data_IF_135522428791
#
_entry.id   IF_135522428791
#
_cell.length_a   1.000
_cell.length_b   1.000
_cell.length_c   1.000
_cell.angle_alpha   90.00
_cell.angle_beta   90.00
_cell.angle_gamma   90.00
#
_symmetry.space_group_name_H-M   'P 1'
#
loop_
_entity.id
_entity.type
_entity.pdbx_description
1 polymer ?
#
# COMPACT_ATOMS: atom_id res chain seq x y z
N UNK A 1 5.03 1.37 -25.15
CA UNK A 1 3.70 1.17 -24.53
C UNK A 1 2.90 2.41 -24.75
N UNK A 2 1.62 2.45 -24.65
CA UNK A 2 1.53 3.86 -24.63
C UNK A 2 0.88 4.41 -23.28
N UNK A 3 1.14 5.65 -22.85
CA UNK A 3 0.69 5.67 -21.32
C UNK A 3 -0.28 5.21 -20.45
N UNK A 4 -1.41 5.55 -21.67
CA UNK A 4 -2.95 4.83 -21.18
C UNK A 4 -2.60 3.29 -20.96
N UNK A 5 -2.01 2.41 -21.43
CA UNK A 5 -2.30 0.46 -21.19
C UNK A 5 -1.19 0.11 -20.30
N UNK A 6 -0.39 1.59 -20.02
CA UNK A 6 0.45 1.37 -18.47
C UNK A 6 -0.47 1.19 -17.46
N UNK A 7 -1.31 2.92 -17.11
CA UNK A 7 -2.29 2.99 -16.62
C UNK A 7 -3.38 1.87 -16.07
N UNK A 8 -3.89 1.87 -17.17
CA UNK A 8 -4.94 0.09 -17.63
C UNK A 8 -4.31 -1.09 -16.56
N UNK A 9 -2.75 -1.47 -16.64
CA UNK A 9 -2.39 -2.37 -15.86
C UNK A 9 -2.18 -2.55 -14.48
N UNK A 10 -1.69 -1.37 -14.32
CA UNK A 10 -1.75 -0.38 -12.74
C UNK A 10 -3.37 -0.66 -12.27
N UNK A 11 -4.29 0.02 -12.96
CA UNK A 11 -5.74 -0.50 -12.33
C UNK A 11 -6.31 -1.66 -12.30
N UNK A 12 -5.74 -2.71 -13.05
CA UNK A 12 -6.12 -4.38 -13.20
C UNK A 12 -5.11 -4.67 -12.03
N UNK A 13 -4.26 -4.31 -11.97
CA UNK A 13 -3.08 -5.23 -10.74
C UNK A 13 -4.01 -4.39 -9.26
N UNK A 14 -4.32 -3.05 -9.38
CA UNK A 14 -4.77 -3.02 -8.01
C UNK A 14 -6.46 -3.35 -8.03
N UNK A 15 -6.89 -4.05 -8.97
CA UNK A 15 -7.89 -4.72 -8.31
C UNK A 15 -9.63 -3.40 -8.97
N UNK A 16 -9.06 -2.62 -9.18
CA UNK A 16 -10.09 -1.74 -9.77
C UNK A 16 -11.05 -2.29 -10.96
N UNK A 17 -10.76 -3.64 -11.22
CA UNK A 17 -12.01 -4.07 -12.01
C UNK A 17 -12.31 -5.99 -11.36
N UNK A 18 -11.76 -5.99 -10.52
CA UNK A 18 -12.60 -7.01 -10.07
C UNK A 18 -14.06 -7.54 -9.54
N UNK A 19 -14.77 -6.46 -9.59
CA UNK A 19 -16.16 -6.39 -9.30
C UNK A 19 -16.85 -6.08 -10.38
N UNK A 20 -16.20 -6.04 -11.84
CA UNK A 20 -17.24 -5.73 -12.84
C UNK A 20 -16.48 -6.22 -13.80
N UNK A 21 -15.30 -7.39 -14.33
CA UNK A 21 -14.63 -8.22 -14.69
C UNK A 21 -15.41 -9.77 -14.94
N UNK A 22 -16.37 -9.75 -13.96
CA UNK A 22 -17.15 -10.98 -13.95
C UNK A 22 -16.13 -12.26 -13.97
N UNK A 23 -16.54 -13.26 -14.80
CA UNK A 23 -15.54 -14.25 -14.71
C UNK A 23 -14.12 -14.12 -15.33
N UNK A 24 -13.57 -13.06 -15.00
CA UNK A 24 -12.59 -12.85 -16.08
C UNK A 24 -11.17 -12.67 -14.72
N UNK A 25 -10.13 -13.20 -14.88
CA UNK A 25 -9.29 -12.90 -13.73
C UNK A 25 -8.42 -11.84 -14.06
N UNK A 26 -7.53 -11.22 -12.97
CA UNK A 26 -7.01 -10.54 -13.16
C UNK A 26 -5.41 -10.87 -14.36
N UNK A 27 -5.10 -11.95 -13.79
CA UNK A 27 -4.11 -12.17 -15.19
C UNK A 27 -4.88 -12.50 -16.75
N UNK A 28 -6.19 -12.41 -16.83
CA UNK A 28 -6.86 -12.95 -18.14
C UNK A 28 -7.22 -11.41 -18.71
N UNK A 29 -7.49 -10.67 -17.83
CA UNK A 29 -7.72 -9.40 -18.19
C UNK A 29 -6.29 -8.37 -18.74
N UNK A 30 -5.24 -8.94 -17.79
CA UNK A 30 -3.80 -7.92 -18.41
C UNK A 30 -3.13 -9.09 -19.86
N UNK A 31 -3.50 -10.26 -20.38
CA UNK A 31 -3.41 -11.28 -21.56
C UNK A 31 -4.19 -10.48 -22.35
N UNK A 32 -5.85 -10.12 -21.87
CA UNK A 32 -6.50 -9.01 -22.58
C UNK A 32 -5.80 -7.76 -23.70
N UNK A 33 -5.43 -7.17 -22.18
CA UNK A 33 -4.48 -5.70 -22.75
C UNK A 33 -3.54 -6.23 -23.71
N UNK A 34 -2.30 -7.04 -23.50
CA UNK A 34 -1.51 -7.16 -23.79
C UNK A 34 -1.08 -7.62 -25.63
N UNK A 35 -2.47 -8.53 -25.88
CA UNK A 35 -3.14 -9.02 -27.03
C UNK A 35 -3.90 -7.31 -27.58
N UNK A 36 -4.40 -6.90 -27.35
CA UNK A 36 -4.99 -5.68 -28.03
C UNK A 36 -3.60 -4.77 -28.23
N UNK A 37 -2.92 -4.51 -27.60
CA UNK A 37 -2.03 -3.58 -27.68
C UNK A 37 -1.01 -4.31 -29.05
N UNK A 38 -0.63 -5.49 -29.37
CA UNK A 38 0.08 -6.32 -30.34
C UNK A 38 -0.81 -6.24 -31.66
N UNK A 39 -2.10 -6.53 -31.27
CA UNK A 39 -2.99 -6.13 -32.67
C UNK A 39 -2.92 -4.39 -33.27
N UNK A 40 -2.78 -3.71 -32.17
CA UNK A 40 -2.89 -1.75 -32.47
C UNK A 40 -1.56 -1.52 -33.20
N UNK A 41 -0.53 -2.71 -33.01
CA UNK A 41 0.99 -1.97 -33.54
C UNK A 41 0.48 -2.87 -34.64
N UNK A 42 -0.01 -3.92 -34.92
CA UNK A 42 0.25 -4.26 -36.41
C UNK A 42 -0.91 -3.95 -36.95
N UNK A 43 -2.05 -3.44 -36.88
CA UNK A 43 -2.95 -2.75 -37.56
C UNK A 43 -2.60 -1.16 -38.36
N UNK A 44 -1.38 -0.67 -37.05
CA UNK A 44 -1.33 0.71 -36.99
C UNK A 44 0.31 0.58 -38.34
N UNK A 45 0.43 -0.48 -38.85
CA UNK A 45 1.89 -0.69 -39.38
C UNK A 45 1.16 -1.03 -40.81
N UNK A 46 -0.15 -2.02 -40.90
CA UNK A 46 -1.03 -1.99 -41.83
C UNK A 46 -1.32 -1.30 -42.54
N UNK A 47 -1.69 -0.16 -41.79
CA UNK A 47 -1.84 1.65 -42.81
C UNK A 47 -0.97 2.51 -42.94
N UNK A 48 0.09 1.95 -42.21
CA UNK A 48 1.34 2.61 -42.37
C UNK A 48 1.78 2.03 -44.14
N UNK A 49 1.32 0.78 -44.39
CA UNK A 49 1.67 0.69 -45.85
C UNK A 49 0.72 0.04 -46.65
N UNK A 50 -0.07 0.36 -46.08
CA UNK A 50 -1.18 1.28 -47.28
C UNK A 50 -1.08 2.38 -48.33
N UNK A 51 -0.15 3.08 -47.94
CA UNK A 51 -0.42 4.31 -48.72
C UNK A 51 0.48 4.53 -49.62
N UNK A 52 0.96 3.26 -49.78
CA UNK A 52 2.19 2.88 -51.20
C UNK A 52 1.35 1.75 -52.17
N UNK A 53 0.18 1.06 -51.90
CA UNK A 53 -0.22 -0.04 -53.33
C UNK A 53 -1.53 0.22 -53.27
N UNK A 54 -2.08 0.66 -54.28
CA UNK A 54 -3.22 0.80 -55.15
C UNK A 54 -3.28 -0.32 -55.69
N UNK A 55 -4.02 -1.22 -55.61
CA UNK A 55 -4.09 -2.74 -55.92
C UNK A 55 -4.96 -3.63 -55.28
N UNK A 56 -6.27 -3.25 -56.06
CA UNK A 56 -7.48 -4.54 -55.97
C UNK A 56 -7.19 -5.75 -55.65
N UNK A 57 -8.17 -6.36 -54.34
CA UNK A 57 -8.57 -7.23 -54.52
C UNK A 57 -9.81 -7.74 -53.71
N UNK A 58 -11.28 -7.80 -54.51
CA UNK A 58 -12.18 -8.24 -54.07
C UNK A 58 -12.42 -9.29 -53.10
N UNK A 59 -13.06 -9.78 -52.34
CA UNK A 59 -14.17 -11.25 -52.43
C UNK A 59 -13.37 -11.98 -51.62
N UNK A 60 -13.31 -11.99 -50.10
CA UNK A 60 -13.85 -13.24 -49.05
C UNK A 60 -13.84 -12.49 -47.55
N UNK A 61 -14.92 -12.68 -47.07
CA UNK A 61 -14.83 -11.90 -45.31
C UNK A 61 -13.80 -12.55 -44.51
N UNK A 62 -12.66 -12.04 -44.46
CA UNK A 62 -11.62 -12.38 -43.37
C UNK A 62 -11.86 -11.63 -42.16
N UNK A 63 -12.98 -12.19 -41.23
CA UNK A 63 -12.75 -11.58 -39.87
C UNK A 63 -11.25 -11.32 -39.48
N UNK A 64 -11.27 -10.28 -39.19
CA UNK A 64 -9.59 -10.61 -38.71
C UNK A 64 -9.32 -11.54 -37.61
N UNK A 65 -8.42 -12.12 -37.97
CA UNK A 65 -7.71 -13.55 -37.20
C UNK A 65 -7.55 -13.24 -35.64
N UNK A 66 -6.87 -11.40 -35.96
CA UNK A 66 -7.27 -10.69 -34.64
C UNK A 66 -8.19 -10.72 -33.89
N UNK A 67 -9.40 -10.52 -34.70
CA UNK A 67 -10.55 -10.43 -33.61
C UNK A 67 -11.33 -11.42 -32.88
N UNK A 68 -11.20 -12.80 -34.12
CA UNK A 68 -11.64 -13.60 -33.42
C UNK A 68 -10.25 -14.15 -32.06
N UNK A 69 -8.87 -14.02 -32.64
CA UNK A 69 -8.22 -14.28 -31.35
C UNK A 69 -8.07 -13.66 -30.14
N UNK A 70 -8.60 -11.96 -30.20
CA UNK A 70 -9.14 -11.56 -28.58
C UNK A 70 -10.14 -12.39 -27.60
N UNK A 71 -11.39 -13.47 -28.49
CA UNK A 71 -12.29 -14.13 -28.01
C UNK A 71 -11.95 -15.53 -27.43
N UNK A 72 -10.84 -15.77 -27.85
CA UNK A 72 -10.46 -17.08 -27.78
C UNK A 72 -8.93 -17.64 -26.45
N UNK A 73 -8.49 -16.47 -26.27
CA UNK A 73 -7.55 -16.51 -25.09
C UNK A 73 -8.35 -17.27 -23.67
N UNK A 74 -7.65 -18.23 -23.25
CA UNK A 74 -7.81 -19.08 -21.90
C UNK A 74 -7.68 -18.17 -20.79
N UNK A 75 -8.79 -18.22 -20.23
CA UNK A 75 -8.75 -17.54 -18.38
C UNK A 75 -7.59 -18.13 -18.07
N UNK A 76 -6.52 -17.37 -17.60
CA UNK A 76 -5.70 -17.94 -16.21
C UNK A 76 -6.43 -18.50 -15.38
N UNK A 77 -5.49 -18.95 -14.12
CA UNK A 77 -6.05 -19.19 -12.77
C UNK A 77 -5.98 -17.89 -12.16
N UNK A 78 -6.37 -17.64 -11.43
CA UNK A 78 -6.32 -16.08 -10.89
C UNK A 78 -5.47 -15.65 -9.62
N UNK A 79 -4.81 -15.29 -9.45
CA UNK A 79 -4.20 -14.83 -8.00
C UNK A 79 -4.46 -14.94 -6.95
N UNK A 80 -3.49 -15.72 -6.11
CA UNK A 80 -3.75 -15.87 -4.42
C UNK A 80 -4.35 -14.93 -3.65
N UNK A 81 -4.74 -14.48 -3.09
CA UNK A 81 -4.95 -13.53 -2.35
C UNK A 81 -3.60 -12.82 -1.91
N UNK A 82 -2.69 -13.60 -1.30
CA UNK A 82 -1.14 -13.14 -0.95
C UNK A 82 -0.86 -12.30 -1.93
N UNK A 83 -0.55 -12.77 -3.27
CA UNK A 83 -0.35 -12.18 -4.82
C UNK A 83 -1.04 -10.82 -5.09
N UNK A 84 -2.43 -10.68 -4.96
CA UNK A 84 -2.93 -9.33 -5.27
C UNK A 84 -2.94 -8.65 -3.90
N UNK A 85 -2.50 -9.07 -2.84
CA UNK A 85 -2.12 -8.08 -1.78
C UNK A 85 -0.83 -7.26 -1.94
N UNK A 86 0.22 -8.37 -2.35
CA UNK A 86 1.85 -7.70 -2.97
C UNK A 86 1.78 -6.93 -4.53
N UNK A 87 0.91 -7.19 -5.02
CA UNK A 87 0.49 -5.86 -6.51
C UNK A 87 0.17 -4.83 -5.90
N UNK A 88 -0.72 -4.70 -4.60
CA UNK A 88 -1.19 -3.04 -4.29
C UNK A 88 -0.18 -2.54 -3.37
N UNK A 89 0.71 -3.48 -2.86
CA UNK A 89 1.85 -2.76 -1.95
C UNK A 89 2.75 -2.07 -3.24
N UNK A 90 2.92 -3.26 -3.97
CA UNK A 90 4.19 -2.23 -5.55
C UNK A 90 3.63 -1.46 -5.90
N UNK A 91 2.12 -1.06 -5.66
CA UNK A 91 1.67 0.05 -6.97
C UNK A 91 1.85 1.19 -5.73
N UNK A 92 0.71 1.06 -4.98
CA UNK A 92 0.45 2.27 -4.12
C UNK A 92 1.02 2.17 -2.70
N UNK A 93 1.87 0.86 -2.30
CA UNK A 93 3.18 1.24 -0.76
C UNK A 93 1.74 0.92 0.46
N UNK A 94 0.72 0.41 0.24
CA UNK A 94 -0.24 -0.11 1.17
C UNK A 94 -1.20 -1.15 0.76
N UNK A 95 -2.03 -1.83 1.33
CA UNK A 95 -3.01 -2.81 1.03
C UNK A 95 -3.94 -2.17 0.45
N UNK A 96 -5.27 -1.98 -0.54
CA UNK A 96 -6.28 -1.74 -1.00
C UNK A 96 -7.54 -2.29 -0.01
N UNK A 97 -7.52 -4.07 -0.08
CA UNK A 97 -8.40 -4.94 0.05
C UNK A 97 -8.63 -4.82 1.51
N UNK A 98 -7.65 -4.81 1.93
CA UNK A 98 -7.53 -5.65 3.71
C UNK A 98 -7.18 -4.12 4.21
N UNK A 99 -7.60 -4.01 5.63
CA UNK A 99 -6.83 -2.96 6.63
C UNK A 99 -5.25 -3.26 6.61
N UNK A 100 -3.95 -3.16 6.91
CA UNK A 100 -2.74 -3.01 7.12
C UNK A 100 -2.09 -4.10 8.28
N UNK A 101 -3.25 -3.26 9.68
CA UNK A 101 -3.14 -4.55 10.99
C UNK A 101 -3.82 -5.66 10.61
N UNK A 102 -4.71 -6.47 9.56
CA UNK A 102 -4.80 -7.47 9.18
C UNK A 102 -3.91 -8.64 9.03
N UNK A 103 -2.85 -8.04 8.53
CA UNK A 103 -1.54 -8.39 7.57
C UNK A 103 -1.21 -9.41 9.25
N UNK A 104 -1.27 -8.53 10.62
CA UNK A 104 -0.52 -9.09 11.72
C UNK A 104 -1.60 -9.21 12.55
N UNK A 105 -2.79 -10.24 12.36
CA UNK A 105 -3.48 -10.51 13.07
C UNK A 105 -2.72 -12.20 13.96
N UNK A 106 -1.79 -12.38 13.24
CA UNK A 106 -1.10 -13.99 13.97
C UNK A 106 -0.19 -13.09 15.08
N UNK A 107 0.33 -11.92 15.14
CA UNK A 107 1.96 -11.51 15.42
C UNK A 107 1.59 -10.72 16.40
N UNK A 108 0.38 -10.81 17.49
CA UNK A 108 0.21 -10.49 18.75
C UNK A 108 -1.45 -11.17 19.24
N UNK A 109 -1.39 -10.70 20.33
CA UNK A 109 -2.76 -11.57 21.09
C UNK A 109 -3.49 -10.44 21.37
N UNK A 110 -4.87 -10.44 20.37
CA UNK A 110 -5.48 -9.22 20.18
C UNK A 110 -6.70 -9.31 21.80
N UNK A 111 -6.61 -9.89 22.31
CA UNK A 111 -6.98 -10.48 23.75
C UNK A 111 -6.55 -9.42 24.71
N UNK A 112 -5.26 -9.03 25.02
CA UNK A 112 -4.58 -8.36 25.83
C UNK A 112 -4.41 -6.74 25.14
N UNK A 113 -5.43 -6.60 24.23
CA UNK A 113 -5.14 -4.98 23.20
C UNK A 113 -6.52 -4.53 23.70
N UNK A 114 -6.82 -3.74 23.93
CA UNK A 114 -7.70 -2.65 24.29
C UNK A 114 -8.14 -2.05 22.88
N UNK A 115 -9.18 -2.27 22.13
CA UNK A 115 -9.13 -1.80 21.27
C UNK A 115 -9.86 -0.63 21.00
N UNK A 116 -9.55 0.73 20.35
CA UNK A 116 -9.74 2.06 19.87
C UNK A 116 -10.91 2.71 20.49
N UNK A 117 -11.82 1.71 20.44
CA UNK A 117 -13.73 2.08 20.58
C UNK A 117 -13.82 1.95 22.15
N UNK A 118 -13.42 0.84 23.07
CA UNK A 118 -13.27 0.58 24.13
C UNK A 118 -12.50 1.79 24.86
N UNK A 119 -11.48 2.27 24.53
CA UNK A 119 -10.32 3.40 25.09
C UNK A 119 -10.60 4.28 26.16
N UNK A 120 -12.11 4.71 25.86
CA UNK A 120 -13.23 5.74 26.76
C UNK A 120 -13.60 4.78 28.38
N UNK A 121 -13.05 3.56 28.49
CA UNK A 121 -13.78 2.70 29.50
C UNK A 121 -12.90 2.39 30.11
N UNK A 122 -11.49 3.07 30.06
CA UNK A 122 -10.22 2.93 30.42
C UNK A 122 -9.32 3.82 31.19
N UNK A 123 -10.06 5.17 31.02
CA UNK A 123 -9.57 6.24 31.94
C UNK A 123 -8.53 6.10 33.03
N UNK A 124 -7.63 6.20 32.98
CA UNK A 124 -6.75 6.19 34.17
C UNK A 124 -6.23 4.97 35.00
N UNK A 125 -6.38 3.86 33.65
CA UNK A 125 -6.12 2.70 33.48
C UNK A 125 -4.52 2.60 32.89
N UNK A 126 -3.74 1.98 33.04
CA UNK A 126 -2.44 0.93 32.12
C UNK A 126 -3.26 0.59 31.19
N UNK A 127 -3.14 0.55 30.06
CA UNK A 127 -3.70 -0.14 28.83
C UNK A 127 -2.91 -0.98 27.58
N UNK A 128 -3.13 -1.84 26.95
CA UNK A 128 -1.97 -2.06 25.98
C UNK A 128 -2.92 -1.62 24.58
N UNK A 129 -2.66 -1.34 23.43
CA UNK A 129 -3.35 -0.85 22.65
C UNK A 129 -2.23 -1.45 21.22
N UNK A 130 -2.85 -1.72 19.93
CA UNK A 130 -2.46 -1.76 18.91
C UNK A 130 -2.57 -0.73 18.18
N UNK A 131 -1.86 0.04 16.81
CA UNK A 131 -2.11 0.73 16.11
C UNK A 131 -1.67 0.92 15.15
N UNK A 132 -1.59 1.35 13.77
CA UNK A 132 -1.00 1.84 12.70
C UNK A 132 -0.93 2.98 12.30
N UNK A 133 0.44 3.54 12.60
CA UNK A 133 1.15 5.21 12.59
C UNK A 133 0.13 5.65 11.40
N UNK A 134 -0.54 7.01 11.74
CA UNK A 134 -1.13 7.73 10.83
C UNK A 134 -0.58 8.88 10.28
N UNK A 135 -0.72 9.55 11.58
CA UNK A 135 0.13 11.08 11.47
C UNK A 135 1.07 11.42 12.66
N UNK A 136 2.02 11.92 12.57
CA UNK A 136 2.73 12.71 13.90
C UNK A 136 2.99 13.61 13.71
N UNK A 137 3.11 14.34 14.84
CA UNK A 137 3.55 16.29 15.01
C UNK A 137 4.68 16.11 16.47
N UNK A 138 5.82 16.63 15.94
CA UNK A 138 6.85 16.12 16.76
C UNK A 138 6.39 18.08 17.49
N UNK A 139 6.75 17.89 18.84
CA UNK A 139 6.52 19.36 19.89
C UNK A 139 7.63 19.41 20.48
N UNK A 140 7.56 20.32 21.72
CA UNK A 140 8.34 20.15 22.81
C UNK A 140 7.67 20.94 24.49
N UNK A 141 8.13 20.20 24.88
CA UNK A 141 7.50 20.52 26.27
C UNK A 141 7.82 22.08 26.61
N UNK A 142 7.62 23.11 27.62
CA UNK A 142 7.56 24.06 28.06
C UNK A 142 9.05 24.01 28.71
N UNK A 143 10.00 23.40 28.85
CA UNK A 143 11.55 23.81 29.27
C UNK A 143 11.98 22.85 28.04
N UNK A 144 11.26 23.22 26.77
CA UNK A 144 12.59 22.44 25.27
C UNK A 144 12.67 21.22 25.20
N UNK A 145 12.37 20.48 26.00
CA UNK A 145 12.53 18.72 25.90
C UNK A 145 11.74 18.61 24.48
N UNK A 146 12.38 17.31 23.91
CA UNK A 146 11.10 16.96 22.22
C UNK A 146 10.28 15.80 22.89
N UNK A 147 9.24 16.21 22.38
CA UNK A 147 7.78 14.98 22.66
C UNK A 147 7.23 15.32 21.56
N UNK A 148 6.19 13.78 21.35
CA UNK A 148 5.77 14.01 19.66
C UNK A 148 3.99 13.60 20.42
N UNK A 149 3.31 14.03 19.92
CA UNK A 149 2.20 13.64 19.41
C UNK A 149 1.76 12.75 18.07
N UNK A 150 1.18 11.52 18.10
CA UNK A 150 1.04 10.94 17.38
C UNK A 150 -0.93 10.10 17.62
N UNK A 151 -1.43 10.37 15.86
CA UNK A 151 -2.88 9.75 15.47
C UNK A 151 -2.89 7.92 15.07
N UNK A 152 -3.09 7.01 15.72
CA UNK A 152 -2.91 5.50 15.26
C UNK A 152 -4.14 5.05 14.33
N UNK A 153 -4.52 4.27 14.07
CA UNK A 153 -5.28 3.14 13.56
C UNK A 153 -5.46 1.79 13.55
N UNK A 154 -6.37 1.59 14.72
CA UNK A 154 -6.89 -0.12 14.79
C UNK A 154 -7.72 -0.60 14.18
N UNK A 155 -8.15 -1.30 14.46
CA UNK A 155 -8.86 -2.48 13.56
C UNK A 155 -10.62 -1.85 13.39
N UNK A 156 -10.79 -1.09 14.24
CA UNK A 156 -12.09 -0.44 14.39
C UNK A 156 -12.15 1.12 14.68
N UNK A 157 -11.49 1.68 14.65
CA UNK A 157 -11.23 3.27 15.09
C UNK A 157 -9.98 4.10 15.03
N UNK A 158 -9.84 5.12 15.10
CA UNK A 158 -8.57 5.81 15.50
C UNK A 158 -8.43 6.27 17.13
N UNK A 159 -7.49 6.54 17.52
CA UNK A 159 -6.85 7.10 18.91
C UNK A 159 -5.87 7.78 18.97
N UNK A 160 -5.64 8.84 19.98
CA UNK A 160 -4.37 9.81 19.86
C UNK A 160 -3.26 9.40 20.88
N UNK A 161 -2.11 9.67 20.97
CA UNK A 161 -1.07 9.23 21.69
C UNK A 161 0.14 10.20 21.95
N UNK A 162 0.35 10.36 22.98
CA UNK A 162 2.02 11.04 23.60
C UNK A 162 2.74 10.30 24.14
N UNK A 163 3.93 10.51 23.28
CA UNK A 163 4.82 10.65 23.95
C UNK A 163 6.06 11.54 24.36
N UNK A 164 5.63 11.74 25.83
CA UNK A 164 6.62 12.58 26.36
C UNK A 164 8.38 12.30 26.84
N UNK A 165 9.03 13.39 26.82
CA UNK A 165 10.27 13.04 26.68
C UNK A 165 10.87 12.11 26.69
N UNK A 166 10.87 11.22 28.07
CA UNK A 166 11.52 9.91 28.33
C UNK A 166 11.17 8.64 27.51
N UNK A 167 9.95 8.54 27.02
CA UNK A 167 9.37 7.32 25.88
C UNK A 167 9.96 7.89 24.71
N UNK A 168 9.97 9.40 24.10
CA UNK A 168 10.72 10.10 23.25
C UNK A 168 11.49 9.51 22.83
N UNK A 169 12.87 9.77 23.71
CA UNK A 169 14.00 9.66 23.56
C UNK A 169 14.39 8.27 23.41
N UNK A 170 13.88 7.40 24.23
CA UNK A 170 13.94 6.15 23.90
C UNK A 170 13.69 5.36 22.62
N UNK A 171 11.83 5.53 22.43
CA UNK A 171 11.84 5.06 20.92
C UNK A 171 10.95 6.33 19.63
N UNK A 172 11.40 6.94 20.21
CA UNK A 172 10.81 8.10 18.61
C UNK A 172 11.76 7.62 17.12
N UNK A 173 12.76 6.95 17.61
CA UNK A 173 13.59 6.45 16.05
C UNK A 173 13.03 5.08 15.23
N UNK A 174 11.86 4.20 16.27
CA UNK A 174 11.09 3.43 15.84
C UNK A 174 9.55 3.97 15.56
N UNK A 175 9.30 4.97 15.59
CA UNK A 175 8.32 6.02 15.20
C UNK A 175 8.38 5.96 13.22
N UNK A 176 7.89 5.38 12.55
CA UNK A 176 8.07 5.13 11.27
C UNK A 176 6.70 4.49 10.45
N UNK A 177 6.35 6.13 9.42
CA UNK A 177 5.01 5.02 8.66
C UNK A 177 5.89 3.78 8.47
N UNK A 178 4.39 2.66 8.02
CA UNK A 178 4.30 1.50 7.04
C UNK A 178 4.55 0.65 7.99
N UNK A 179 4.03 0.69 9.42
CA UNK A 179 4.21 -0.66 10.24
C UNK A 179 3.31 -0.44 11.56
N UNK A 180 3.18 -1.56 12.15
CA UNK A 180 2.37 -1.65 13.38
C UNK A 180 2.79 -1.79 14.69
N UNK A 181 2.35 -0.99 15.45
CA UNK A 181 2.89 -1.08 16.36
C UNK A 181 1.69 -1.46 17.73
N UNK A 182 2.41 -1.63 19.03
CA UNK A 182 1.89 -2.45 19.83
C UNK A 182 2.82 -1.04 20.88
N UNK A 183 1.31 -0.80 22.29
CA UNK A 183 1.56 -0.05 22.89
C UNK A 183 1.23 0.19 24.09
N UNK A 184 2.17 0.05 25.32
CA UNK A 184 1.42 0.29 26.35
C UNK A 184 1.34 1.86 27.15
N UNK A 185 0.37 1.98 27.75
CA UNK A 185 0.49 3.43 28.18
C UNK A 185 -0.83 3.68 29.16
N UNK A 186 -1.12 4.90 30.02
CA UNK A 186 -1.79 5.49 30.89
C UNK A 186 -2.79 6.00 29.62
N UNK A 187 -4.03 6.02 30.09
CA UNK A 187 -5.33 6.70 29.19
C UNK A 187 -5.55 7.84 30.11
N UNK A 188 -5.35 8.56 29.45
CA UNK A 188 -5.75 10.27 30.15
C UNK A 188 -7.32 10.84 29.26
N UNK A 189 -7.46 11.60 30.07
CA UNK A 189 -8.13 12.55 29.42
C UNK A 189 -8.25 13.66 30.01
N UNK A 190 -8.40 14.80 28.80
CA UNK A 190 -7.81 16.16 29.04
C UNK A 190 -9.14 16.94 28.04
N UNK A 191 -9.84 17.96 28.67
CA UNK A 191 -10.44 18.27 28.39
C UNK A 191 -12.03 17.53 26.80
N UNK A 192 -12.43 16.95 27.54
CA UNK A 192 -12.96 15.38 26.79
C UNK A 192 -12.25 14.91 25.51
N UNK A 193 -11.15 14.98 25.22
CA UNK A 193 -10.05 14.10 24.27
C UNK A 193 -9.05 13.01 25.26
N UNK A 194 -9.25 12.31 24.58
CA UNK A 194 -8.77 10.46 25.39
C UNK A 194 -7.46 10.71 24.72
N UNK A 195 -6.32 10.52 25.49
CA UNK A 195 -5.03 10.39 25.05
C UNK A 195 -4.67 9.51 25.68
N UNK A 196 -3.57 8.53 24.76
CA UNK A 196 -2.46 7.06 25.40
C UNK A 196 -1.47 7.89 25.40
N UNK A 197 -0.88 8.00 26.90
CA UNK A 197 0.44 8.57 27.23
C UNK A 197 1.19 6.91 27.54
N UNK A 198 1.76 7.05 26.19
CA UNK A 198 2.94 5.61 25.96
C UNK A 198 4.00 6.06 26.71
N UNK A 199 4.38 4.65 27.56
CA UNK A 199 5.58 4.53 28.04
C UNK A 199 6.59 3.16 27.63
N UNK A 200 5.84 2.68 26.99
CA UNK A 200 6.63 1.60 25.89
C UNK A 200 6.16 1.12 24.68
N UNK A 201 6.75 1.17 23.75
CA UNK A 201 6.39 0.74 22.32
C UNK A 201 6.93 -0.10 21.51
N UNK A 202 6.79 -1.36 21.05
CA UNK A 202 7.09 -2.26 20.07
C UNK A 202 6.16 -2.73 18.95
N UNK A 203 7.65 -2.94 17.79
CA UNK A 203 6.94 -3.86 16.65
C UNK A 203 6.60 -5.24 16.99
N UNK A 204 5.30 -6.08 16.74
CA UNK A 204 5.38 -7.53 16.58
C UNK A 204 5.66 -7.63 16.23
N UNK A 205 6.08 -8.87 15.87
CA UNK A 205 7.52 -9.99 15.18
C UNK A 205 6.64 -10.15 14.13
N UNK A 206 6.83 -10.33 12.31
CA UNK A 206 6.27 -10.25 11.68
C UNK A 206 5.78 -12.37 11.25
N UNK A 207 4.17 -11.98 10.87
CA UNK A 207 3.88 -13.81 11.23
C UNK A 207 5.44 -14.61 9.59
N UNK A 208 5.32 -15.88 10.21
CA UNK A 208 6.33 -16.23 9.15
C UNK A 208 5.15 -16.67 8.03
N UNK A 209 4.16 -16.39 8.04
CA UNK A 209 3.69 -16.77 6.63
C UNK A 209 3.40 -15.69 5.62
N UNK A 210 4.26 -14.78 6.19
CA UNK A 210 4.32 -13.07 5.45
C UNK A 210 5.57 -12.88 4.65
N UNK A 211 6.88 -13.98 5.29
CA UNK A 211 8.19 -13.99 5.12
C UNK A 211 8.98 -14.25 3.40
N UNK A 212 8.06 -15.05 3.34
CA UNK A 212 8.71 -15.78 1.82
C UNK A 212 7.77 -14.75 0.23
N UNK A 213 7.13 -13.62 0.44
CA UNK A 213 6.94 -12.95 -0.59
C UNK A 213 6.98 -11.70 -0.45
N UNK A 214 6.68 -10.92 0.58
CA UNK A 214 7.07 -9.48 0.44
C UNK A 214 7.15 -9.11 1.52
N UNK A 215 8.98 -9.04 1.32
CA UNK A 215 9.27 -7.46 1.89
C UNK A 215 8.88 -6.46 0.53
N UNK A 216 8.22 -5.84 1.13
CA UNK A 216 8.22 -4.85 0.74
C UNK A 216 9.87 -3.77 0.40
N UNK A 217 10.09 -3.75 -0.87
CA UNK A 217 11.48 -2.92 -0.73
C UNK A 217 11.59 -1.74 0.58
N UNK A 218 12.43 -2.13 1.19
CA UNK A 218 12.58 -1.42 2.21
C UNK A 218 12.83 -0.39 1.46
N UNK A 219 12.03 1.31 1.50
CA UNK A 219 12.37 1.98 1.03
C UNK A 219 13.93 2.73 2.24
N UNK A 220 14.98 2.23 2.07
CA UNK A 220 15.97 2.77 2.87
C UNK A 220 15.44 4.09 3.27
N UNK A 221 15.51 3.84 4.50
CA UNK A 221 14.78 5.48 5.40
C UNK A 221 16.30 6.46 5.03
N UNK A 222 16.35 6.72 4.11
CA UNK A 222 17.18 7.93 3.83
C UNK A 222 16.67 9.26 4.67
N UNK A 223 17.60 8.81 5.84
CA UNK A 223 17.82 9.85 7.50
C UNK A 223 17.41 10.98 7.20
N UNK A 224 16.23 11.40 7.20
CA UNK A 224 15.84 13.11 7.03
C UNK A 224 16.40 13.70 8.08
N UNK A 225 17.24 14.17 7.67
CA UNK A 225 18.26 15.21 8.89
C UNK A 225 17.39 16.50 9.44
N UNK A 226 17.62 16.26 10.73
CA UNK A 226 16.22 17.40 11.68
C UNK A 226 15.94 18.68 10.37
N UNK A 227 14.35 18.55 10.51
CA UNK A 227 14.12 19.90 9.73
C UNK A 227 13.96 20.93 10.47
N UNK A 228 15.43 21.91 10.22
CA UNK A 228 15.17 23.09 10.09
C UNK A 228 14.09 24.14 9.70
N UNK A 229 13.17 24.68 10.32
CA UNK A 229 11.85 25.21 10.18
C UNK A 229 12.29 26.43 8.54
N UNK A 230 12.61 26.22 7.51
CA UNK A 230 12.57 27.04 6.66
C UNK A 230 13.36 26.55 5.57
N UNK A 231 12.42 25.94 4.37
CA UNK A 231 12.44 25.77 3.18
C UNK A 231 11.53 24.75 2.52
N UNK A 232 10.17 24.84 2.08
CA UNK A 232 9.74 23.50 0.95
C UNK A 232 10.98 23.81 -0.26
N UNK A 233 11.31 22.52 -0.33
CA UNK A 233 11.86 21.69 -1.55
C UNK A 233 11.48 20.75 -1.99
N UNK A 234 10.97 20.66 -3.09
CA UNK A 234 10.37 19.22 -3.84
C UNK A 234 11.11 18.15 -3.15
N UNK A 235 10.25 17.40 -3.24
CA UNK A 235 10.68 15.48 -2.96
C UNK A 235 10.74 14.96 -4.29
N UNK A 236 11.95 15.10 -5.02
CA UNK A 236 12.46 13.72 -6.30
C UNK A 236 12.53 12.40 -5.61
N UNK A 237 11.64 11.64 -5.87
CA UNK A 237 11.74 9.55 -5.58
C UNK A 237 12.24 9.60 -7.04
N UNK A 238 13.71 8.92 -6.18
CA UNK A 238 14.09 7.99 -7.29
C UNK A 238 14.31 6.96 -7.34
N UNK A 239 13.39 6.01 -7.73
CA UNK A 239 13.64 4.42 -8.47
C UNK A 239 15.09 3.92 -8.86
N UNK A 240 15.67 3.00 -8.05
CA UNK A 240 16.41 2.08 -8.52
C UNK A 240 16.11 1.08 -8.73
N UNK A 241 16.03 0.32 -10.02
CA UNK A 241 15.77 -0.84 -10.83
C UNK A 241 17.08 -1.79 -10.11
N UNK A 242 16.57 -2.88 -10.00
CA UNK A 242 17.53 -3.88 -9.97
C UNK A 242 17.90 -4.70 -10.95
N UNK A 243 19.33 -4.45 -11.73
CA UNK A 243 19.72 -5.63 -12.65
C UNK A 243 19.42 -7.15 -12.57
N UNK A 244 18.44 -7.46 -12.83
CA UNK A 244 19.02 -9.12 -13.36
C UNK A 244 19.48 -9.81 -14.21
N UNK A 245 20.84 -9.93 -14.38
CA UNK A 245 21.51 -11.04 -15.08
C UNK A 245 20.67 -12.22 -15.42
N UNK A 246 21.02 -12.59 -16.29
CA UNK A 246 20.34 -13.82 -17.19
C UNK A 246 21.14 -15.05 -16.22
#
# INVERSE_FOLDING_TARGET
MSYESAQVRLLIKAGCFDRVSGEVTRPGLLWRLYARNVNRGINRKRRTSFLEHEGDFSGLGTLPLAAIASRCIPIPVDYSQSQKIQHEFEHFGFPLSVHPLELYASSFDARQCVPACEMHQNVGRKIIMVGWLLTEKSSQTKHGDPMEFATFEDLIGLYDASFFPEPYRRYGHLLSGGKPYMMEGLVEEDFRTLTLTVNKIWVPSPSPCFHSSIDPPMREATAVKPRDSAALKEVSITFKTADWCD
#
